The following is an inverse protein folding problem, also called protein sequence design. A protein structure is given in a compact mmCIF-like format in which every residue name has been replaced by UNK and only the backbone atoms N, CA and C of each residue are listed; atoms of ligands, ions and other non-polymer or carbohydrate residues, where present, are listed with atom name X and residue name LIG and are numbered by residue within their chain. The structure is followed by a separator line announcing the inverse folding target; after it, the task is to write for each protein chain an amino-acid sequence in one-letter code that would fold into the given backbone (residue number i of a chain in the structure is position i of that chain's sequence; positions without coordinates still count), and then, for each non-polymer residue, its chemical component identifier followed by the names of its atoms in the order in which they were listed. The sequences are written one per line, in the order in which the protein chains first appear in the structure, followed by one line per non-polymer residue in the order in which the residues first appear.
data_IF_903453983597
#
_entry.id   IF_903453983597
#
_cell.length_a   1.000
_cell.length_b   1.000
_cell.length_c   1.000
_cell.angle_alpha   90.00
_cell.angle_beta   90.00
_cell.angle_gamma   90.00
#
_symmetry.space_group_name_H-M   'P 1'
#
loop_
_entity.id
_entity.type
_entity.pdbx_description
1 polymer ?
#
# COMPACT_ATOMS: atom_id res chain seq x y z
N UNK A 1 5.20 -12.47 19.16
CA UNK A 1 5.25 -11.79 17.98
C UNK A 1 4.12 -13.08 17.14
N UNK A 2 3.60 -13.12 16.20
CA UNK A 2 2.92 -14.24 14.92
C UNK A 2 4.04 -15.01 14.19
N UNK A 3 5.48 -14.23 14.83
CA UNK A 3 6.55 -15.05 14.13
C UNK A 3 7.40 -15.05 14.93
N UNK A 4 7.53 -16.19 15.74
CA UNK A 4 8.24 -17.13 16.36
C UNK A 4 8.67 -18.43 16.34
N UNK A 5 9.70 -19.02 16.92
CA UNK A 5 10.28 -20.39 16.44
C UNK A 5 9.07 -21.43 15.71
N UNK A 6 8.03 -20.95 16.11
CA UNK A 6 6.73 -21.87 15.73
C UNK A 6 6.00 -21.77 14.67
N UNK A 7 6.89 -20.71 14.02
CA UNK A 7 5.95 -20.08 12.69
C UNK A 7 7.02 -19.38 11.94
N UNK A 8 7.51 -20.00 11.23
CA UNK A 8 8.76 -19.08 10.57
C UNK A 8 8.54 -18.88 9.34
N UNK A 9 7.76 -18.32 8.81
CA UNK A 9 7.64 -17.65 7.56
C UNK A 9 7.94 -16.16 7.44
N UNK A 10 8.68 -16.18 6.70
CA UNK A 10 9.58 -14.64 6.22
C UNK A 10 8.14 -13.88 5.36
N UNK A 11 7.71 -12.91 6.07
CA UNK A 11 7.16 -11.87 5.97
C UNK A 11 6.98 -11.37 4.45
N UNK A 12 8.29 -11.20 4.07
CA UNK A 12 8.60 -10.58 2.58
C UNK A 12 7.69 -11.81 1.76
N UNK A 13 7.67 -13.19 1.42
CA UNK A 13 7.57 -14.02 0.73
C UNK A 13 5.34 -14.29 0.63
N UNK A 14 4.92 -14.34 1.70
CA UNK A 14 3.99 -14.14 1.38
C UNK A 14 2.88 -13.23 1.03
N UNK A 15 3.32 -11.77 1.63
CA UNK A 15 2.78 -10.34 1.21
C UNK A 15 2.86 -9.95 -0.20
N UNK A 16 4.65 -9.78 -0.76
CA UNK A 16 4.98 -9.07 -1.61
C UNK A 16 3.93 -9.84 -2.87
N UNK A 17 3.99 -11.10 -3.38
CA UNK A 17 3.08 -11.43 -5.01
C UNK A 17 1.71 -10.92 -5.00
N UNK A 18 1.16 -10.97 -3.55
CA UNK A 18 -0.63 -10.37 -3.45
C UNK A 18 -0.14 -9.17 -3.75
N UNK A 19 0.67 -8.50 -2.97
CA UNK A 19 0.48 -6.79 -3.12
C UNK A 19 0.76 -6.40 -4.55
N UNK A 20 1.51 -7.02 -5.12
CA UNK A 20 1.95 -6.49 -6.42
C UNK A 20 0.96 -6.56 -7.92
N UNK A 21 -0.14 -7.81 -7.66
CA UNK A 21 -0.78 -8.42 -8.04
C UNK A 21 -1.88 -7.09 -7.90
N UNK A 22 -2.17 -6.97 -6.73
CA UNK A 22 -3.14 -5.96 -6.63
C UNK A 22 -3.04 -4.57 -7.06
N UNK A 23 -1.74 -4.19 -6.95
CA UNK A 23 -1.30 -2.42 -7.83
C UNK A 23 -1.44 -3.22 -9.20
N UNK A 24 -1.40 -3.99 -9.78
CA UNK A 24 -1.44 -4.31 -11.28
C UNK A 24 -2.94 -3.90 -11.45
N UNK A 25 -4.00 -4.77 -10.67
CA UNK A 25 -5.66 -5.10 -10.57
C UNK A 25 -6.01 -3.47 -10.62
N UNK A 26 -5.58 -2.49 -9.68
CA UNK A 26 -6.14 -1.34 -9.14
C UNK A 26 -5.60 -0.64 -10.08
N UNK A 27 -4.36 -0.18 -10.83
CA UNK A 27 -4.17 0.26 -12.03
C UNK A 27 -4.66 0.19 -13.18
N UNK A 28 -4.68 -0.88 -13.54
CA UNK A 28 -5.40 -1.26 -14.67
C UNK A 28 -6.98 -1.35 -14.28
N UNK A 29 -7.86 -1.35 -13.54
CA UNK A 29 -9.21 -0.45 -13.61
C UNK A 29 -8.75 1.25 -13.67
N UNK A 30 -7.70 1.15 -12.66
CA UNK A 30 -8.08 3.12 -12.97
C UNK A 30 -7.73 3.69 -14.75
N UNK A 31 -7.04 2.68 -15.41
CA UNK A 31 -6.53 3.10 -16.78
C UNK A 31 -8.16 2.73 -17.46
N UNK A 32 -8.13 1.67 -17.21
CA UNK A 32 -9.68 1.28 -17.54
C UNK A 32 -10.75 2.23 -18.00
N UNK A 33 -11.41 2.66 -16.14
CA UNK A 33 -12.30 3.46 -15.93
C UNK A 33 -11.56 5.41 -15.97
N UNK A 34 -10.51 5.31 -16.94
CA UNK A 34 -9.98 6.74 -17.13
C UNK A 34 -11.11 7.84 -17.80
N UNK A 35 -11.51 7.28 -18.38
CA UNK A 35 -12.75 8.02 -18.95
C UNK A 35 -14.74 8.34 -18.53
N UNK A 36 -13.96 8.30 -17.58
CA UNK A 36 -15.54 8.15 -16.38
C UNK A 36 -15.64 9.66 -16.10
N UNK A 37 -16.55 10.10 -15.49
CA UNK A 37 -16.91 11.36 -14.84
C UNK A 37 -15.84 11.53 -13.64
N UNK A 38 -15.54 12.69 -13.04
CA UNK A 38 -14.67 13.01 -11.71
C UNK A 38 -15.02 12.19 -10.96
N UNK A 39 -16.38 12.42 -10.61
CA UNK A 39 -16.84 11.33 -9.60
C UNK A 39 -16.62 9.96 -9.14
N UNK A 40 -16.39 8.97 -10.10
CA UNK A 40 -15.95 8.06 -10.52
C UNK A 40 -14.66 7.72 -10.53
N UNK A 41 -13.61 8.30 -11.39
CA UNK A 41 -12.36 8.44 -11.03
C UNK A 41 -11.79 8.54 -9.79
N UNK A 42 -12.20 9.86 -8.71
CA UNK A 42 -11.77 9.58 -7.64
C UNK A 42 -12.01 7.79 -6.71
N UNK A 43 -13.12 7.41 -7.00
CA UNK A 43 -13.37 6.64 -6.29
C UNK A 43 -12.59 5.22 -6.97
N UNK A 44 -11.96 4.98 -7.91
CA UNK A 44 -10.96 4.32 -8.72
C UNK A 44 -9.20 4.67 -8.88
N UNK A 45 -8.79 5.89 -8.21
CA UNK A 45 -7.76 6.38 -7.90
C UNK A 45 -7.65 6.25 -6.58
N UNK A 46 -8.59 6.20 -5.47
CA UNK A 46 -8.61 5.82 -4.22
C UNK A 46 -7.55 4.48 -3.76
N UNK A 47 -8.39 3.46 -4.14
CA UNK A 47 -8.12 2.17 -4.39
C UNK A 47 -6.55 1.93 -4.64
N UNK A 48 -5.91 2.52 -5.66
CA UNK A 48 -4.43 2.67 -6.45
C UNK A 48 -3.34 3.04 -5.83
N UNK A 49 -3.80 4.50 -5.24
CA UNK A 49 -3.12 5.25 -4.57
C UNK A 49 -2.86 4.87 -3.26
N UNK A 50 -4.19 3.99 -2.73
CA UNK A 50 -4.03 3.30 -1.21
C UNK A 50 -3.42 1.69 -0.90
N UNK A 51 -3.38 1.31 -1.89
CA UNK A 51 -2.55 -0.07 -2.69
C UNK A 51 -0.75 0.75 -2.13
N UNK A 52 -0.64 1.42 -3.20
CA UNK A 52 0.67 2.00 -3.14
C UNK A 52 1.09 2.47 -2.13
N UNK A 53 0.47 3.22 -1.13
CA UNK A 53 0.99 4.01 -0.37
C UNK A 53 1.32 2.86 1.43
N UNK A 54 0.13 2.32 0.88
CA UNK A 54 0.37 1.23 2.34
C UNK A 54 1.50 0.25 1.68
N UNK A 55 1.84 0.16 0.51
CA UNK A 55 3.06 -0.68 0.31
C UNK A 55 4.18 0.23 0.96
N UNK A 56 4.53 1.23 0.42
CA UNK A 56 5.47 2.07 0.81
C UNK A 56 5.54 2.15 2.73
N UNK A 57 4.66 2.47 2.97
CA UNK A 57 4.33 2.25 4.20
C UNK A 57 4.97 1.16 5.06
N UNK A 58 4.71 -0.43 4.49
CA UNK A 58 5.26 -1.19 4.86
C UNK A 58 6.48 -1.66 4.57
N UNK A 59 7.28 -1.18 3.64
CA UNK A 59 8.93 -1.73 3.35
C UNK A 59 9.66 -0.54 4.19
N UNK A 60 8.77 0.51 4.49
CA UNK A 60 9.37 1.91 5.04
C UNK A 60 9.66 1.70 6.36
N UNK A 61 8.22 1.39 7.19
CA UNK A 61 8.18 1.64 8.47
C UNK A 61 7.91 0.29 8.93
N UNK A 62 7.09 -1.13 8.46
CA UNK A 62 6.83 -2.25 9.34
C UNK A 62 7.75 -3.25 8.82
N UNK A 63 8.68 -3.23 8.28
CA UNK A 63 9.61 -4.33 7.97
C UNK A 63 10.86 -3.66 8.49
N UNK A 64 11.60 -2.81 8.75
CA UNK A 64 12.91 -2.39 9.87
C UNK A 64 12.22 -2.53 11.21
N UNK A 65 11.30 -2.16 11.64
CA UNK A 65 10.30 -2.40 12.86
C UNK A 65 10.60 -3.84 13.16
N UNK A 66 9.74 -4.41 12.44
CA UNK A 66 9.26 -6.35 12.50
C UNK A 66 10.97 -7.01 12.82
N UNK A 67 11.76 -6.22 12.21
CA UNK A 67 13.01 -6.94 11.89
C UNK A 67 13.40 -6.84 13.11
N UNK A 68 13.69 -5.33 13.71
CA UNK A 68 14.60 -5.10 14.87
C UNK A 68 13.53 -5.68 16.24
N UNK A 69 12.38 -5.73 16.33
CA UNK A 69 11.57 -6.48 17.06
C UNK A 69 11.44 -8.31 17.47
N UNK A 70 11.77 -8.63 15.71
CA UNK A 70 12.05 -9.95 16.22
C UNK A 70 13.26 -10.86 16.33
N UNK A 71 14.60 -9.65 16.12
CA UNK A 71 16.15 -10.30 16.26
C UNK A 71 15.75 -9.96 18.29
N UNK A 72 15.14 -8.91 18.63
CA UNK A 72 15.31 -8.50 19.86
C UNK A 72 14.44 -9.53 20.49
N UNK A 73 13.31 -10.21 20.41
CA UNK A 73 12.37 -11.10 20.93
C UNK A 73 13.01 -12.44 20.73
N UNK A 74 14.30 -13.00 19.75
CA UNK A 74 14.49 -13.74 19.94
C UNK A 74 16.13 -14.07 20.62
N UNK A 75 16.34 -13.18 20.86
CA UNK A 75 17.96 -12.52 21.62
C UNK A 75 18.99 -13.14 20.62
N UNK A 76 18.60 -12.75 18.99
CA UNK A 76 19.68 -12.47 18.56
C UNK A 76 20.38 -11.56 18.19
N UNK A 77 22.03 -12.38 18.10
CA UNK A 77 23.18 -11.56 18.34
C UNK A 77 23.19 -10.06 16.84
N UNK A 78 21.95 -10.31 16.39
CA UNK A 78 21.80 -8.96 15.32
C UNK A 78 20.76 -8.06 16.30
N UNK A 79 20.55 -8.40 17.37
CA UNK A 79 19.57 -7.02 18.56
C UNK A 79 20.27 -5.99 18.74
N UNK A 80 19.60 -5.17 18.34
CA UNK A 80 20.59 -3.49 18.48
C UNK A 80 19.35 -2.79 19.16
N UNK A 81 18.74 -3.05 19.68
CA UNK A 81 17.49 -2.62 20.59
C UNK A 81 17.19 -2.91 21.76
N UNK A 82 17.23 -2.03 22.89
CA UNK A 82 16.66 -1.97 24.43
C UNK A 82 15.32 -2.22 24.75
N UNK A 83 15.02 -3.44 26.00
CA UNK A 83 13.56 -3.38 26.09
C UNK A 83 12.51 -2.07 25.87
N UNK A 84 13.09 -1.10 26.50
CA UNK A 84 12.30 0.29 26.23
C UNK A 84 11.83 0.51 25.33
N UNK A 85 12.99 0.34 24.37
CA UNK A 85 13.10 0.91 22.86
C UNK A 85 11.92 -0.21 22.07
N UNK A 86 11.69 -1.75 22.34
CA UNK A 86 11.07 -2.13 21.89
C UNK A 86 9.62 -2.21 22.21
N UNK A 87 9.16 -1.58 23.33
CA UNK A 87 7.92 -1.37 23.89
C UNK A 87 7.83 0.16 23.14
N UNK A 88 8.26 0.91 22.98
CA UNK A 88 7.94 2.17 22.10
C UNK A 88 8.29 2.06 20.70
N UNK A 89 8.47 0.94 20.41
CA UNK A 89 8.58 0.53 18.92
C UNK A 89 7.54 0.05 18.65
N UNK A 90 6.90 -0.90 19.68
CA UNK A 90 5.50 -1.99 19.43
C UNK A 90 4.45 -0.79 19.40
N UNK A 91 4.29 0.05 20.27
CA UNK A 91 3.26 1.36 20.51
C UNK A 91 3.09 2.23 19.14
N UNK A 92 4.26 2.29 18.40
CA UNK A 92 4.73 3.02 17.05
C UNK A 92 4.10 2.35 15.91
N UNK A 93 4.16 0.78 16.07
CA UNK A 93 3.71 -0.38 15.22
C UNK A 93 1.81 -0.31 15.60
N UNK A 94 1.75 -0.06 16.25
CA UNK A 94 0.25 -0.36 16.54
C UNK A 94 -0.95 1.16 15.63
N UNK A 95 0.05 2.38 16.15
CA UNK A 95 -0.41 3.38 15.44
C UNK A 95 -0.57 3.70 14.24
N UNK A 96 1.03 3.09 13.89
CA UNK A 96 0.47 2.40 12.18
C UNK A 96 -0.30 2.03 11.86
N UNK A 97 -0.46 0.77 12.29
CA UNK A 97 -1.27 0.18 11.72
C UNK A 97 -2.98 0.33 12.00
N UNK A 98 -3.31 1.24 12.46
CA UNK A 98 -4.78 2.19 12.66
C UNK A 98 -4.51 2.90 11.38
N UNK A 99 -3.71 3.40 11.20
CA UNK A 99 -3.32 4.44 9.81
C UNK A 99 -3.74 3.42 8.77
N UNK A 100 -2.88 1.64 8.65
CA UNK A 100 -3.14 0.86 7.85
C UNK A 100 -4.92 0.63 7.25
N UNK A 101 -4.93 0.54 8.98
CA UNK A 101 -7.10 -0.09 9.01
C UNK A 101 -7.74 0.81 7.94
N UNK A 102 -7.34 2.16 8.93
CA UNK A 102 -8.19 2.80 7.88
C UNK A 102 -8.19 3.32 6.41
N UNK A 103 -6.93 3.26 5.95
CA UNK A 103 -6.38 3.63 4.61
C UNK A 103 -7.00 2.12 3.83
N UNK A 104 -6.79 0.59 4.15
CA UNK A 104 -7.05 -0.06 3.70
C UNK A 104 -8.56 -0.56 3.45
N UNK A 105 -9.58 0.27 5.09
CA UNK A 105 -10.93 0.58 4.38
C UNK A 105 -11.73 1.35 3.48
N UNK A 106 -10.96 2.57 3.01
CA UNK A 106 -11.22 3.39 2.52
C UNK A 106 -11.04 2.53 1.34
N UNK A 107 -9.89 3.06 0.84
CA UNK A 107 -9.21 1.60 -0.27
C UNK A 107 -10.34 0.36 -0.89
N UNK A 108 -11.17 -0.03 0.24
CA UNK A 108 -11.98 -1.26 0.00
C UNK A 108 -13.40 -0.89 -0.48
N UNK A 109 -13.48 0.07 0.26
CA UNK A 109 -15.58 0.95 0.28
C UNK A 109 -15.65 1.82 -0.98
N UNK A 110 -14.10 2.47 -1.50
CA UNK A 110 -14.36 3.11 -2.63
C UNK A 110 -14.85 1.92 -3.93
N UNK A 111 -14.19 1.28 -4.46
CA UNK A 111 -14.56 0.45 -5.46
C UNK A 111 -15.72 -0.54 -5.26
N UNK A 112 -16.35 -0.71 -3.79
CA UNK A 112 -17.15 -1.29 -3.80
C UNK A 112 -18.50 0.00 -4.36
N UNK A 113 -18.15 1.19 -3.88
CA UNK A 113 -19.57 2.44 -4.14
C UNK A 113 -19.21 2.54 -5.97
N UNK A 114 -18.09 2.86 -6.25
CA UNK A 114 -17.83 2.77 -7.92
C UNK A 114 -19.09 1.68 -8.68
N UNK A 115 -19.00 0.35 -7.93
CA UNK A 115 -20.01 -0.52 -8.45
C UNK A 115 -21.51 -0.59 -8.21
N UNK A 116 -21.52 0.09 -7.08
CA UNK A 116 -22.94 0.30 -6.70
C UNK A 116 -23.49 1.07 -7.20
N UNK A 117 -22.86 2.80 -8.02
CA UNK A 117 -23.58 3.57 -8.33
C UNK A 117 -23.62 3.26 -9.04
N UNK A 118 -25.28 3.95 -9.81
CA UNK A 118 -25.38 3.91 -11.05
C UNK A 118 -24.43 3.99 -12.31
N UNK A 119 -24.67 3.16 -13.61
CA UNK A 119 -23.45 3.78 -14.61
C UNK A 119 -23.60 5.25 -15.10
N UNK A 120 -22.49 6.07 -15.53
CA UNK A 120 -22.89 7.32 -16.04
C UNK A 120 -23.15 7.42 -17.17
N UNK A 121 -24.49 8.18 -17.56
CA UNK A 121 -24.59 8.68 -18.74
C UNK A 121 -23.90 9.57 -19.66
N UNK A 122 -22.82 10.83 -18.66
CA UNK A 122 -22.02 11.70 -19.46
C UNK A 122 -20.97 11.31 -19.64
N UNK A 123 -20.37 11.91 -20.74
CA UNK A 123 -18.98 11.69 -21.57
C UNK A 123 -18.29 12.64 -20.44
N UNK A 124 -17.28 12.39 -20.01
CA UNK A 124 -16.63 12.98 -19.46
C UNK A 124 -15.42 13.83 -20.13
N UNK A 125 -15.19 15.24 -20.10
CA UNK A 125 -14.61 16.14 -20.35
C UNK A 125 -13.40 15.63 -21.20
N UNK A 126 -12.90 16.18 -21.74
CA UNK A 126 -11.27 16.23 -22.22
C UNK A 126 -10.42 16.64 -20.77
N UNK A 127 -9.91 15.86 -20.42
CA UNK A 127 -8.39 16.26 -19.43
C UNK A 127 -7.85 17.58 -19.58
N UNK A 128 -7.77 18.55 -18.85
CA UNK A 128 -6.83 19.57 -18.88
C UNK A 128 -5.55 18.92 -19.35
N UNK A 129 -4.31 19.55 -19.55
CA UNK A 129 -2.94 19.31 -19.90
C UNK A 129 -2.07 18.62 -18.85
N UNK A 130 -2.59 19.89 -17.30
CA UNK A 130 -1.93 19.71 -16.07
C UNK A 130 -2.48 18.28 -15.59
N UNK A 131 -3.53 18.04 -15.29
CA UNK A 131 -4.39 16.42 -14.84
C UNK A 131 -3.33 15.30 -15.59
N UNK A 132 -3.28 15.64 -16.87
CA UNK A 132 -2.59 14.79 -17.64
C UNK A 132 -1.23 14.34 -17.50
N UNK A 133 -0.53 15.10 -17.17
CA UNK A 133 0.67 15.38 -16.75
C UNK A 133 0.86 14.83 -15.34
N UNK A 134 0.02 15.26 -14.87
CA UNK A 134 0.29 14.82 -12.87
C UNK A 134 -0.32 13.49 -12.69
N UNK A 135 -1.34 12.95 -13.92
CA UNK A 135 -1.37 11.55 -13.75
C UNK A 135 0.07 10.38 -14.97
N UNK A 136 0.59 10.87 -15.57
CA UNK A 136 1.71 10.65 -16.08
C UNK A 136 2.74 10.80 -15.04
N UNK A 137 3.33 11.58 -14.33
CA UNK A 137 4.23 11.88 -12.83
C UNK A 137 3.94 10.80 -12.07
N UNK A 138 2.71 10.41 -11.49
CA UNK A 138 2.06 9.72 -10.77
C UNK A 138 2.37 8.29 -11.39
N UNK A 139 1.99 7.43 -12.37
CA UNK A 139 2.31 6.39 -12.83
C UNK A 139 3.73 6.26 -13.47
N UNK A 140 4.61 7.49 -13.81
CA UNK A 140 6.45 7.33 -13.66
C UNK A 140 6.80 6.65 -12.01
N UNK A 141 6.26 7.83 -11.55
CA UNK A 141 6.84 7.32 -9.84
C UNK A 141 6.32 6.09 -9.51
N UNK A 142 4.90 5.52 -9.00
CA UNK A 142 4.75 3.94 -9.33
C UNK A 142 5.81 3.05 -10.11
N UNK A 143 6.04 3.45 -11.02
CA UNK A 143 6.82 2.57 -12.21
C UNK A 143 8.32 2.69 -11.58
N UNK A 144 8.91 3.63 -10.93
CA UNK A 144 10.14 3.91 -10.33
C UNK A 144 10.29 3.29 -9.45
N UNK A 145 8.91 3.33 -8.29
CA UNK A 145 9.22 2.28 -6.96
C UNK A 145 9.02 1.22 -7.18
N UNK A 146 8.05 0.88 -8.27
CA UNK A 146 8.33 -1.17 -8.66
C UNK A 146 9.71 -1.29 -8.87
N UNK A 147 10.31 -0.84 -10.20
CA UNK A 147 11.53 -0.84 -10.30
C UNK A 147 12.55 -1.07 -9.13
N UNK A 148 12.48 0.11 -8.37
CA UNK A 148 13.17 0.22 -7.06
C UNK A 148 13.39 -1.10 -5.70
N UNK A 149 11.47 -1.38 -5.58
CA UNK A 149 11.19 -2.31 -5.22
C UNK A 149 11.84 -3.60 -5.53
N UNK A 150 11.69 -3.94 -6.64
CA UNK A 150 12.10 -5.56 -6.90
C UNK A 150 13.83 -5.96 -7.29
N UNK A 151 14.05 -4.29 -7.43
CA UNK A 151 15.75 -4.47 -7.16
C UNK A 151 16.03 -4.22 -5.82
N UNK A 152 15.93 -3.99 -4.77
CA UNK A 152 16.10 -3.96 -3.86
C UNK A 152 15.62 -5.01 -2.96
N UNK A 153 15.10 -6.18 -3.10
CA UNK A 153 14.30 -7.18 -2.70
C UNK A 153 15.33 -8.34 -2.38
#
# INVERSE_FOLDING_TARGET
MPYGKAWPVDTGLFFIPFSAAMLVAGFGALIAGWRTPWRYRWLLCLPSIGILLLLVLTVVAFWPMNAALYYHGTGSPKDTITDAQSIAMAQRWVTLDWVRVVGASAAFVAPLRALTAPWPQDTAPVDPPIVRVMLALVLAGVAAFIVWFVTNL
#
